data_IF_385818099337
#
_entry.id   IF_385818099337
#
_cell.length_a   1.000
_cell.length_b   1.000
_cell.length_c   1.000
_cell.angle_alpha   90.00
_cell.angle_beta   90.00
_cell.angle_gamma   90.00
#
_symmetry.space_group_name_H-M   'P 1'
#
loop_
_entity.id
_entity.type
_entity.pdbx_description
1 polymer ?
#
# COMPACT_ATOMS: atom_id res chain seq x y z
N UNK A 1 13.57 -6.10 20.71
CA UNK A 1 12.04 -6.89 20.22
C UNK A 1 12.35 -7.81 20.31
N UNK A 2 13.03 -8.01 19.26
CA UNK A 2 13.27 -9.55 18.66
C UNK A 2 13.46 -10.78 19.43
N UNK A 3 14.83 -10.23 20.68
CA UNK A 3 14.20 -10.90 21.84
C UNK A 3 13.49 -11.50 22.63
N UNK A 4 12.68 -10.68 22.56
CA UNK A 4 11.51 -11.25 23.72
C UNK A 4 9.98 -12.04 22.50
N UNK A 5 10.00 -12.08 21.61
CA UNK A 5 9.63 -12.67 20.96
C UNK A 5 9.34 -14.16 20.53
N UNK A 6 8.30 -14.75 20.67
CA UNK A 6 7.84 -15.99 20.85
C UNK A 6 8.26 -16.57 19.28
N UNK A 7 8.50 -17.71 19.15
CA UNK A 7 8.29 -17.84 17.58
C UNK A 7 7.47 -17.94 16.84
N UNK A 8 6.30 -18.22 17.38
CA UNK A 8 4.48 -17.75 16.25
C UNK A 8 4.54 -16.32 16.39
N UNK A 9 5.12 -15.35 17.27
CA UNK A 9 4.64 -14.20 16.67
C UNK A 9 6.01 -13.48 16.21
N UNK A 10 6.98 -14.22 15.58
CA UNK A 10 8.16 -14.13 15.02
C UNK A 10 7.57 -14.82 13.08
N UNK A 11 6.75 -15.69 13.56
CA UNK A 11 6.24 -16.28 12.02
C UNK A 11 4.53 -15.13 11.87
N UNK A 12 4.33 -14.86 12.68
CA UNK A 12 3.10 -13.76 12.14
C UNK A 12 3.64 -12.03 11.22
N UNK A 13 4.86 -12.13 12.02
CA UNK A 13 5.74 -11.15 10.96
C UNK A 13 5.83 -11.14 9.90
N UNK A 14 6.04 -12.72 9.47
CA UNK A 14 6.20 -12.82 7.46
C UNK A 14 4.71 -12.75 6.86
N UNK A 15 3.85 -12.58 7.78
CA UNK A 15 2.78 -12.67 7.04
C UNK A 15 2.04 -11.15 6.40
N UNK A 16 1.55 -11.17 5.30
CA UNK A 16 1.00 -9.87 4.70
C UNK A 16 -0.19 -9.76 3.54
N UNK A 17 -1.52 -10.46 4.79
CA UNK A 17 -2.45 -10.48 3.79
C UNK A 17 -3.28 -9.46 3.93
N UNK A 18 -4.39 -9.57 2.52
CA UNK A 18 -5.01 -8.55 2.09
C UNK A 18 -6.18 -8.43 2.86
N UNK A 19 -6.62 -7.26 3.29
CA UNK A 19 -7.44 -6.50 3.99
C UNK A 19 -8.47 -5.38 3.51
N UNK A 20 -9.58 -5.82 3.58
CA UNK A 20 -10.83 -5.26 2.48
C UNK A 20 -11.67 -4.29 3.80
N UNK A 21 -11.76 -3.19 3.46
CA UNK A 21 -12.03 -1.74 4.17
C UNK A 21 -13.58 -1.35 3.07
N UNK A 22 -14.31 -2.04 2.48
CA UNK A 22 -15.31 -1.15 2.15
C UNK A 22 -16.63 -0.58 2.67
N UNK A 23 -16.57 -1.83 3.76
CA UNK A 23 -18.06 -1.60 4.80
C UNK A 23 -18.92 -2.48 4.51
N UNK A 24 -19.69 -3.23 5.29
CA UNK A 24 -20.91 -4.21 4.89
C UNK A 24 -20.22 -5.48 4.51
N UNK A 25 -21.15 -6.45 4.08
CA UNK A 25 -21.44 -7.72 4.35
C UNK A 25 -20.17 -8.09 3.10
N UNK A 26 -20.25 -7.71 1.99
CA UNK A 26 -18.72 -8.25 0.69
C UNK A 26 -17.94 -8.13 1.53
N UNK A 27 -17.45 -6.87 2.34
CA UNK A 27 -15.91 -6.58 2.95
C UNK A 27 -15.51 -7.63 3.67
N UNK A 28 -16.72 -8.32 4.77
CA UNK A 28 -16.69 -9.01 5.54
C UNK A 28 -16.25 -10.60 4.82
N UNK A 29 -17.39 -11.07 4.28
CA UNK A 29 -16.92 -12.20 3.30
C UNK A 29 -15.12 -12.16 2.37
N UNK A 30 -15.43 -11.31 2.02
CA UNK A 30 -13.90 -10.99 1.42
C UNK A 30 -12.32 -11.22 2.01
N UNK A 31 -12.66 -10.87 3.44
CA UNK A 31 -11.81 -10.71 4.79
C UNK A 31 -11.67 -12.60 4.94
N UNK A 32 -13.16 -12.63 5.36
CA UNK A 32 -13.11 -14.22 5.91
C UNK A 32 -12.44 -15.04 4.69
N UNK A 33 -13.19 -14.60 3.58
CA UNK A 33 -12.45 -15.65 2.14
C UNK A 33 -10.93 -15.72 2.14
N UNK A 34 -10.30 -14.69 2.43
CA UNK A 34 -8.65 -14.41 2.03
C UNK A 34 -8.08 -14.68 3.88
N UNK A 35 -8.56 -14.95 4.69
CA UNK A 35 -8.40 -15.62 5.76
C UNK A 35 -8.51 -17.23 6.64
N UNK A 36 -9.30 -17.92 5.65
CA UNK A 36 -9.92 -19.33 6.04
C UNK A 36 -10.92 -19.27 6.82
N UNK A 37 -11.59 -17.64 7.03
CA UNK A 37 -12.55 -17.91 7.82
C UNK A 37 -12.07 -17.25 9.45
N UNK A 38 -10.82 -16.73 9.51
CA UNK A 38 -10.93 -15.87 10.42
C UNK A 38 -10.83 -14.37 10.37
N UNK A 39 -11.56 -13.74 11.41
CA UNK A 39 -11.39 -12.45 11.48
C UNK A 39 -10.11 -12.05 11.53
N UNK A 40 -10.20 -10.14 11.11
CA UNK A 40 -8.54 -9.51 10.87
C UNK A 40 -8.65 -9.17 12.50
N UNK A 41 -9.34 -9.06 13.29
CA UNK A 41 -9.04 -9.10 14.39
C UNK A 41 -8.14 -10.31 15.29
N UNK A 42 -8.98 -11.87 14.21
CA UNK A 42 -7.86 -12.93 14.98
C UNK A 42 -6.66 -12.95 14.60
N UNK A 43 -6.71 -12.56 13.13
CA UNK A 43 -5.29 -12.52 12.46
C UNK A 43 -3.88 -11.37 13.61
N UNK A 44 -4.81 -10.53 13.84
CA UNK A 44 -4.20 -9.90 14.60
C UNK A 44 -3.78 -10.26 15.68
N UNK A 45 -4.53 -10.74 17.25
CA UNK A 45 -4.33 -10.85 18.37
C UNK A 45 -4.08 -12.53 18.63
N UNK A 46 -4.47 -13.89 17.89
CA UNK A 46 -3.98 -15.11 17.87
C UNK A 46 -2.88 -15.52 16.98
N UNK A 47 -2.92 -14.79 15.04
CA UNK A 47 -1.86 -15.26 14.68
C UNK A 47 -1.07 -14.18 14.62
N UNK A 48 -0.85 -13.63 15.69
CA UNK A 48 0.36 -12.20 15.84
C UNK A 48 0.44 -11.04 14.20
N UNK A 49 -0.12 -11.39 13.31
CA UNK A 49 0.13 -10.63 11.66
C UNK A 49 -0.06 -8.96 11.93
N UNK A 50 1.01 -8.45 11.96
CA UNK A 50 1.02 -6.92 11.81
C UNK A 50 1.10 -5.94 10.86
N UNK A 51 1.24 -6.72 9.27
CA UNK A 51 1.15 -6.41 8.14
C UNK A 51 0.01 -6.56 7.10
N UNK A 52 -0.81 -5.25 6.80
CA UNK A 52 -1.78 -5.66 5.98
C UNK A 52 -1.68 -4.99 4.65
N UNK A 53 -1.94 -5.43 3.59
CA UNK A 53 -2.18 -4.51 2.24
C UNK A 53 -3.90 -4.18 1.87
N UNK A 54 -4.06 -2.76 1.76
CA UNK A 54 -5.38 -2.53 1.59
C UNK A 54 -5.71 -3.01 0.16
N UNK A 55 -7.29 -2.96 0.29
CA UNK A 55 -8.04 -3.38 -0.91
C UNK A 55 -9.48 -2.76 -1.25
N UNK A 56 -9.95 -2.46 -2.04
CA UNK A 56 -11.20 -2.14 -2.05
C UNK A 56 -11.21 -0.69 -2.65
N UNK A 57 -12.19 0.32 -2.58
CA UNK A 57 -12.23 1.80 -2.57
C UNK A 57 -13.19 2.24 -1.44
N UNK A 58 -12.54 2.31 0.08
CA UNK A 58 -13.22 2.94 0.64
C UNK A 58 -12.98 4.35 0.93
N UNK A 59 -13.65 5.29 1.14
CA UNK A 59 -13.15 6.71 1.17
C UNK A 59 -12.39 6.98 2.26
N UNK A 60 -11.49 8.15 2.21
CA UNK A 60 -10.13 8.53 3.07
C UNK A 60 -10.61 7.82 4.65
N UNK A 61 -12.03 8.73 4.99
CA UNK A 61 -12.43 8.69 6.37
C UNK A 61 -12.58 6.98 6.84
N UNK A 62 -13.10 6.72 5.94
CA UNK A 62 -13.23 5.06 5.83
C UNK A 62 -12.35 4.44 6.18
N UNK A 63 -10.55 4.79 5.43
CA UNK A 63 -9.88 3.74 5.94
C UNK A 63 -9.19 4.29 7.02
N UNK A 64 -9.26 5.69 7.35
CA UNK A 64 -8.34 6.38 9.00
C UNK A 64 -8.87 5.64 10.50
N UNK A 65 -10.69 5.59 10.11
CA UNK A 65 -11.40 4.78 11.03
C UNK A 65 -10.97 3.67 11.63
N UNK A 66 -11.01 2.90 10.11
CA UNK A 66 -10.41 1.12 10.29
C UNK A 66 -9.40 1.22 11.09
N UNK A 67 -8.32 1.93 10.25
CA UNK A 67 -7.15 1.86 10.92
C UNK A 67 -6.71 1.77 12.09
N UNK A 68 -7.01 2.80 12.28
CA UNK A 68 -7.28 3.75 13.95
C UNK A 68 -7.74 2.32 14.88
N UNK A 69 -8.94 1.72 14.32
CA UNK A 69 -9.34 0.67 15.37
C UNK A 69 -8.55 -0.37 15.47
N UNK A 70 -7.73 -0.66 14.17
CA UNK A 70 -7.22 -1.93 14.16
C UNK A 70 -5.77 -1.84 15.01
N UNK A 71 -5.09 -0.22 14.69
CA UNK A 71 -4.23 0.05 15.58
C UNK A 71 -4.39 -0.30 17.39
N UNK A 72 -5.37 0.48 17.71
CA UNK A 72 -5.88 0.37 18.87
C UNK A 72 -5.73 -1.35 20.03
N UNK A 73 -5.98 -2.41 18.52
CA UNK A 73 -6.36 -3.65 18.88
C UNK A 73 -5.05 -3.89 18.94
N UNK A 74 -3.95 -3.80 17.92
CA UNK A 74 -2.56 -4.51 18.08
C UNK A 74 -2.12 -3.59 19.58
N UNK A 75 -1.84 -2.37 19.53
CA UNK A 75 -1.59 -1.62 20.88
C UNK A 75 -1.82 -2.69 22.38
N UNK A 76 -2.73 -3.17 22.17
CA UNK A 76 -3.21 -4.19 23.17
C UNK A 76 -2.86 -5.39 23.26
N UNK A 77 -1.95 -6.11 22.42
CA UNK A 77 -1.23 -7.59 21.97
C UNK A 77 -0.19 -7.38 23.34
N UNK A 78 0.31 -8.41 23.55
CA UNK A 78 1.38 -8.61 24.42
C UNK A 78 2.58 -7.72 24.09
N UNK A 79 2.86 -7.67 22.97
CA UNK A 79 4.11 -6.87 22.27
C UNK A 79 3.89 -5.12 21.80
N UNK A 80 2.52 -5.15 22.05
CA UNK A 80 2.01 -3.58 21.27
C UNK A 80 3.03 -3.22 19.95
N UNK A 81 2.83 -4.30 19.11
CA UNK A 81 3.86 -3.98 17.82
C UNK A 81 2.51 -3.13 17.00
N UNK A 82 2.72 -2.13 16.51
CA UNK A 82 2.31 -1.16 15.67
C UNK A 82 1.71 -1.95 14.31
N UNK A 83 0.64 -1.79 13.74
CA UNK A 83 0.04 -2.36 12.45
C UNK A 83 1.15 -1.83 10.94
N UNK A 84 1.45 -2.29 10.12
CA UNK A 84 1.64 -1.50 9.53
C UNK A 84 1.22 -1.99 7.87
N UNK A 85 0.07 -0.75 7.13
CA UNK A 85 -0.82 -0.90 6.31
C UNK A 85 0.01 -0.52 5.03
N UNK A 86 0.03 -1.60 4.01
CA UNK A 86 0.48 -1.25 2.60
C UNK A 86 -0.36 -0.85 1.73
N UNK A 87 -0.30 -0.07 0.35
CA UNK A 87 -1.63 -0.19 -0.31
C UNK A 87 -0.66 -0.80 -1.98
N UNK A 88 -1.18 -1.02 -3.10
CA UNK A 88 -1.03 -0.63 -4.05
C UNK A 88 -0.98 0.72 -4.25
N UNK A 89 -0.78 1.17 -5.72
CA UNK A 89 -1.23 2.38 -6.24
C UNK A 89 -2.64 2.68 -6.25
N UNK A 90 -2.89 3.77 -5.54
CA UNK A 90 -4.37 4.59 -5.48
C UNK A 90 -4.97 5.67 -6.21
N UNK A 91 -3.95 6.41 -6.54
CA UNK A 91 -4.06 7.70 -6.90
C UNK A 91 -4.31 7.71 -8.41
N UNK A 92 -4.24 6.52 -9.49
CA UNK A 92 -4.32 6.65 -10.82
C UNK A 92 -5.58 6.99 -10.88
N UNK A 93 -6.08 7.65 -12.25
CA UNK A 93 -7.16 8.14 -13.06
C UNK A 93 -7.97 6.66 -12.94
N UNK A 94 -9.01 6.26 -12.74
CA UNK A 94 -10.24 5.40 -13.03
C UNK A 94 -9.77 4.84 -14.77
N UNK A 95 -9.26 3.18 -14.35
CA UNK A 95 -9.60 2.11 -14.89
C UNK A 95 -10.95 1.69 -15.39
N UNK A 96 -11.52 0.98 -15.95
CA UNK A 96 -12.67 0.30 -15.84
C UNK A 96 -11.87 -0.92 -15.33
N UNK A 97 -13.17 -1.46 -14.36
CA UNK A 97 -13.17 -2.95 -13.62
C UNK A 97 -12.26 -3.62 -12.99
N UNK A 98 -12.00 -4.29 -11.96
CA UNK A 98 -10.99 -4.81 -11.19
C UNK A 98 -10.86 -4.98 -9.64
N UNK A 99 -10.88 -6.05 -9.06
CA UNK A 99 -10.44 -6.44 -7.72
C UNK A 99 -9.45 -4.93 -6.85
N UNK A 100 -8.32 -4.86 -7.63
CA UNK A 100 -7.45 -4.19 -7.15
C UNK A 100 -7.85 -2.99 -7.38
N UNK A 101 -8.18 -1.72 -6.45
CA UNK A 101 -8.21 -0.39 -6.66
C UNK A 101 -7.12 0.73 -6.98
N UNK A 102 -6.73 0.80 -8.13
CA UNK A 102 -5.69 1.69 -8.26
C UNK A 102 -5.96 2.97 -8.76
N UNK A 103 -7.63 3.29 -8.11
CA UNK A 103 -7.96 4.27 -8.18
C UNK A 103 -9.25 4.76 -6.73
N UNK A 104 -8.77 5.26 -5.59
CA UNK A 104 -10.03 5.62 -4.33
C UNK A 104 -10.22 7.35 -4.41
N UNK A 105 -11.68 7.19 -4.44
CA UNK A 105 -12.11 8.31 -4.74
C UNK A 105 -11.72 9.09 -3.23
N UNK A 106 -11.51 10.67 -3.42
CA UNK A 106 -11.06 11.11 -2.42
C UNK A 106 -9.27 11.65 -2.19
N UNK A 107 -8.71 10.71 -3.07
CA UNK A 107 -7.28 10.84 -3.17
C UNK A 107 -7.22 11.88 -4.50
N UNK A 108 -5.82 12.55 -4.76
CA UNK A 108 -5.35 12.91 -5.83
C UNK A 108 -5.44 12.06 -7.01
N UNK A 109 -5.59 12.56 -7.97
CA UNK A 109 -5.41 11.78 -9.68
C UNK A 109 -4.50 12.05 -10.18
N UNK A 110 -3.53 11.13 -10.68
CA UNK A 110 -2.01 11.09 -11.59
C UNK A 110 -2.15 10.21 -12.32
N UNK A 111 -1.29 10.23 -13.51
CA UNK A 111 -1.13 9.18 -14.80
C UNK A 111 -0.69 7.90 -14.04
N UNK A 112 -0.70 6.93 -14.46
CA UNK A 112 -0.15 5.57 -14.00
C UNK A 112 1.83 5.72 -14.38
N UNK A 113 2.25 4.68 -13.98
CA UNK A 113 3.70 4.91 -14.17
C UNK A 113 4.32 4.91 -15.80
N UNK A 114 3.76 4.56 -16.47
CA UNK A 114 3.95 4.11 -17.83
C UNK A 114 3.21 5.61 -18.96
N UNK A 115 2.42 6.52 -17.97
CA UNK A 115 2.03 7.70 -17.90
C UNK A 115 3.14 8.84 -17.61
N UNK A 116 3.65 8.71 -16.71
CA UNK A 116 4.45 9.79 -16.30
C UNK A 116 6.24 8.87 -17.25
N UNK A 117 6.33 8.44 -17.80
CA UNK A 117 7.26 7.92 -18.03
C UNK A 117 7.30 8.84 -19.60
N UNK A 118 6.14 8.98 -20.31
CA UNK A 118 5.59 8.99 -21.41
C UNK A 118 6.09 10.81 -21.36
N UNK A 119 5.66 11.11 -20.21
CA UNK A 119 5.73 12.80 -19.69
C UNK A 119 7.42 12.95 -19.61
N UNK A 120 8.23 12.17 -19.28
CA UNK A 120 9.68 12.15 -19.24
C UNK A 120 10.37 13.33 -18.23
N UNK A 121 9.51 14.10 -16.97
CA UNK A 121 9.78 14.86 -15.96
C UNK A 121 9.69 14.58 -15.05
N UNK A 122 11.29 14.08 -14.27
CA UNK A 122 11.43 13.29 -12.78
C UNK A 122 10.79 14.25 -11.53
N UNK A 123 10.58 15.99 -11.81
CA UNK A 123 10.53 16.60 -11.06
C UNK A 123 8.73 16.42 -10.93
N UNK A 124 7.65 16.08 -11.22
CA UNK A 124 6.59 15.84 -11.91
C UNK A 124 6.74 14.82 -10.73
N UNK A 125 7.11 13.53 -10.60
CA UNK A 125 6.90 12.20 -10.15
C UNK A 125 7.29 12.45 -8.40
N UNK A 126 8.36 13.86 -8.57
CA UNK A 126 8.76 13.83 -6.88
C UNK A 126 7.48 14.30 -6.39
N UNK A 127 6.59 15.00 -6.89
CA UNK A 127 5.80 16.65 -6.53
C UNK A 127 4.58 15.09 -6.56
N UNK A 128 4.24 14.59 -7.44
CA UNK A 128 3.44 13.54 -7.39
C UNK A 128 3.64 12.51 -6.00
N UNK A 129 4.75 11.78 -5.56
CA UNK A 129 5.12 11.60 -4.60
C UNK A 129 5.05 11.96 -3.86
N UNK A 130 5.29 13.19 -3.57
CA UNK A 130 5.32 14.21 -2.08
C UNK A 130 3.96 14.47 -1.46
N UNK A 131 3.03 14.35 -2.79
CA UNK A 131 1.42 14.88 -2.47
C UNK A 131 0.91 13.27 -1.80
N UNK A 132 1.11 12.18 -2.74
CA UNK A 132 0.41 10.75 -2.21
C UNK A 132 1.57 10.36 -0.97
N UNK A 133 2.30 11.00 -0.64
CA UNK A 133 3.01 10.05 0.71
C UNK A 133 2.05 10.95 1.97
N UNK A 134 1.77 12.44 1.80
CA UNK A 134 1.37 13.00 2.76
C UNK A 134 -0.41 12.44 2.44
N UNK A 135 -1.12 12.30 1.56
CA UNK A 135 -2.59 11.47 1.33
C UNK A 135 -2.32 9.92 1.83
N UNK A 136 -1.27 9.17 2.02
CA UNK A 136 -1.02 8.14 2.59
C UNK A 136 -0.93 8.06 4.28
N UNK A 137 0.14 9.20 4.63
CA UNK A 137 -0.10 9.50 5.72
C UNK A 137 -1.06 9.61 7.01
N UNK A 138 -2.09 10.49 6.15
CA UNK A 138 -3.24 11.33 6.83
C UNK A 138 -4.31 10.03 6.92
N UNK A 139 -4.45 8.90 6.31
CA UNK A 139 -4.96 7.38 6.46
C UNK A 139 -4.54 6.66 7.19
N UNK A 140 -3.42 6.63 7.49
CA UNK A 140 -2.42 5.70 8.53
C UNK A 140 -1.61 4.32 7.47
N UNK A 141 -1.55 4.73 6.53
CA UNK A 141 -1.08 3.89 4.87
C UNK A 141 0.90 4.33 5.57
N UNK A 142 1.66 3.42 5.23
CA UNK A 142 2.90 3.33 5.76
C UNK A 142 4.03 2.72 5.08
N UNK A 143 3.43 1.85 4.14
CA UNK A 143 4.12 1.19 3.22
C UNK A 143 3.69 1.70 1.41
N UNK A 144 4.68 1.71 0.59
CA UNK A 144 3.74 1.58 -1.12
C UNK A 144 4.28 0.33 -1.67
N UNK A 145 3.22 -0.85 -1.88
CA UNK A 145 3.57 -1.73 -3.11
C UNK A 145 4.21 -1.15 -3.91
N UNK A 146 4.63 0.06 -4.86
CA UNK A 146 4.80 0.55 -5.80
C UNK A 146 6.21 1.39 -5.72
N UNK A 147 6.89 1.89 -6.63
CA UNK A 147 6.15 1.68 -8.24
C UNK A 147 7.10 0.25 -8.34
N UNK A 148 6.20 -0.23 -9.94
CA UNK A 148 6.80 -1.25 -10.84
C UNK A 148 8.15 -1.01 -11.02
N UNK A 149 9.25 -1.74 -10.77
CA UNK A 149 10.71 -1.60 -11.38
C UNK A 149 11.18 -2.45 -12.36
N UNK A 150 10.16 -2.87 -12.99
CA UNK A 150 10.09 -4.11 -14.41
C UNK A 150 10.33 -3.61 -15.23
N UNK A 151 11.11 -3.73 -16.17
CA UNK A 151 11.26 -3.16 -17.62
C UNK A 151 10.11 -3.89 -18.75
N UNK A 152 9.48 -3.12 -19.18
CA UNK A 152 8.54 -3.75 -19.85
C UNK A 152 8.86 -3.80 -21.67
N UNK A 153 9.72 -4.75 -21.76
CA UNK A 153 10.67 -5.53 -22.59
C UNK A 153 9.72 -6.19 -23.53
N UNK A 154 8.25 -6.87 -22.97
CA UNK A 154 7.07 -7.61 -23.74
C UNK A 154 5.84 -6.85 -24.10
N UNK A 155 5.72 -6.20 -24.82
CA UNK A 155 4.74 -5.53 -24.96
C UNK A 155 3.29 -6.17 -24.83
N UNK A 156 3.07 -7.36 -24.74
CA UNK A 156 1.93 -8.36 -24.60
C UNK A 156 1.73 -8.25 -23.19
N UNK A 157 2.88 -7.88 -22.35
CA UNK A 157 2.99 -8.33 -21.12
C UNK A 157 1.53 -6.76 -20.70
N UNK A 158 0.57 -7.64 -19.85
CA UNK A 158 -0.73 -7.32 -19.01
C UNK A 158 -0.47 -6.01 -18.14
N UNK A 159 0.78 -5.82 -17.64
CA UNK A 159 1.07 -5.22 -16.66
C UNK A 159 2.01 -4.16 -17.05
N UNK A 160 2.46 -3.78 -18.07
CA UNK A 160 3.15 -2.71 -19.03
C UNK A 160 2.43 -1.31 -18.03
N UNK A 161 1.57 -1.15 -18.49
CA UNK A 161 1.33 -0.08 -17.56
C UNK A 161 1.88 0.87 -16.45
N UNK A 162 1.99 -0.36 -15.26
CA UNK A 162 2.50 -0.15 -14.37
C UNK A 162 3.98 0.07 -13.87
N UNK A 163 4.47 -0.26 -15.17
CA UNK A 163 5.94 0.07 -15.07
C UNK A 163 6.47 1.86 -16.01
N UNK A 164 7.70 2.24 -15.71
CA UNK A 164 8.30 3.45 -16.52
C UNK A 164 8.63 3.02 -18.09
N UNK A 165 7.99 2.01 -18.30
CA UNK A 165 8.93 1.18 -19.88
C UNK A 165 10.11 0.30 -20.20
N UNK A 166 10.63 -0.09 -21.32
CA UNK A 166 11.58 -0.74 -21.60
C UNK A 166 12.69 0.05 -21.20
N UNK A 167 12.93 1.41 -21.27
CA UNK A 167 14.90 2.12 -21.26
C UNK A 167 15.07 2.12 -19.89
N UNK A 168 16.23 1.16 -19.19
CA UNK A 168 16.48 1.00 -17.89
C UNK A 168 17.22 2.34 -16.95
N UNK A 169 17.67 3.07 -18.27
CA UNK A 169 18.20 4.75 -17.69
C UNK A 169 16.76 5.36 -16.97
N UNK A 170 15.85 5.57 -18.16
CA UNK A 170 14.96 6.77 -17.48
C UNK A 170 13.81 5.60 -16.41
N UNK A 171 13.78 4.29 -16.27
CA UNK A 171 13.03 3.98 -15.42
C UNK A 171 14.09 4.16 -13.83
N UNK A 172 15.03 3.53 -14.06
CA UNK A 172 15.86 4.07 -12.72
C UNK A 172 16.05 5.35 -12.26
N UNK A 173 15.88 6.91 -13.23
CA UNK A 173 16.24 8.11 -12.71
C UNK A 173 14.89 8.44 -12.36
N UNK A 174 13.61 7.75 -13.09
CA UNK A 174 12.08 8.05 -12.35
C UNK A 174 11.79 7.21 -10.99
N UNK A 175 11.84 6.22 -11.27
CA UNK A 175 11.93 5.26 -9.73
C UNK A 175 12.53 6.05 -8.77
N UNK A 176 13.93 6.22 -8.10
CA UNK A 176 14.99 7.42 -7.64
C UNK A 176 13.91 8.18 -7.17
N UNK A 177 13.23 9.16 -8.06
CA UNK A 177 12.49 10.45 -7.83
C UNK A 177 11.03 10.30 -7.29
N UNK A 178 10.53 8.87 -7.73
CA UNK A 178 9.49 8.69 -7.01
C UNK A 178 9.51 7.88 -5.52
N UNK A 179 11.38 6.94 -5.40
CA UNK A 179 11.00 7.14 -4.24
C UNK A 179 11.79 8.15 -3.28
N UNK A 180 12.12 8.61 -3.51
CA UNK A 180 12.77 10.06 -2.76
C UNK A 180 11.56 10.68 -2.19
N UNK A 181 10.26 11.25 -3.28
CA UNK A 181 9.11 11.81 -2.49
C UNK A 181 8.67 11.03 -1.61
N UNK A 182 8.56 9.30 -1.78
CA UNK A 182 7.82 8.51 -0.94
C UNK A 182 8.46 8.71 0.27
N UNK A 183 9.87 8.33 0.75
CA UNK A 183 10.48 8.40 1.86
C UNK A 183 11.19 9.73 2.25
N UNK A 184 10.60 10.65 1.82
CA UNK A 184 11.88 12.17 2.13
C UNK A 184 12.89 12.36 1.84
N UNK A 185 13.67 13.46 2.16
CA UNK A 185 15.24 13.42 2.43
C UNK A 185 15.95 12.41 3.04
N UNK A 186 15.15 12.22 4.48
CA UNK A 186 15.61 11.08 5.27
C UNK A 186 14.53 10.00 5.67
N UNK A 187 14.93 9.03 5.62
CA UNK A 187 13.75 7.95 6.58
C UNK A 187 13.46 8.53 7.70
N UNK A 188 12.27 8.68 8.03
CA UNK A 188 11.21 9.24 9.56
C UNK A 188 10.15 8.87 9.44
N UNK A 189 9.71 9.36 10.97
CA UNK A 189 8.20 9.17 11.12
C UNK A 189 6.91 9.46 9.59
N UNK A 190 7.71 10.33 8.89
CA UNK A 190 6.53 10.85 7.86
C UNK A 190 7.23 10.60 6.61
N UNK A 191 7.73 9.43 6.38
CA UNK A 191 8.10 8.28 5.58
C UNK A 191 6.78 7.51 5.02
N UNK A 192 7.20 7.26 3.90
CA UNK A 192 6.51 5.93 3.75
C UNK A 192 6.94 5.25 2.72
N UNK A 193 7.55 3.87 2.83
CA UNK A 193 8.61 3.04 2.58
C UNK A 193 7.51 2.08 1.71
#
# INVERSE_FOLDING_TARGET
LLSKMTIAEKVGQMFHPPIFINGGLVSEIMNLANSKGQSIESLIVNKHISHFNLYGSPSPLKIAKKINQLQRLAERTRLGIPLTISSDPIHEVPRGGGIASFSIEGFSKWPSQLGFASIRNSKIIREFAEIAREEYLAVGIRTALHPMCDLATEPRWARNFGTFGSNADLSSKLTIEYMNGFQGKKINKNSVL
#
